data_IF_080895174268
#
_entry.id   IF_080895174268
#
_cell.length_a   1.000
_cell.length_b   1.000
_cell.length_c   1.000
_cell.angle_alpha   90.00
_cell.angle_beta   90.00
_cell.angle_gamma   90.00
#
_symmetry.space_group_name_H-M   'P 1'
#
loop_
_entity.id
_entity.type
_entity.pdbx_description
1 polymer ?
#
# COMPACT_ATOMS: atom_id res chain seq x y z
N UNK A 1 -20.73 9.92 -25.87
CA UNK A 1 -20.70 8.48 -25.81
C UNK A 1 -22.20 7.93 -26.66
N UNK A 2 -21.31 6.91 -27.65
CA UNK A 2 -22.63 6.80 -28.74
C UNK A 2 -23.41 5.93 -27.95
N UNK A 3 -24.92 5.82 -28.78
CA UNK A 3 -26.01 4.88 -27.68
C UNK A 3 -25.28 3.27 -28.04
N UNK A 4 -24.89 2.88 -28.76
CA UNK A 4 -24.33 1.50 -28.71
C UNK A 4 -23.68 0.71 -27.74
N UNK A 5 -22.87 1.32 -27.49
CA UNK A 5 -21.69 1.29 -26.26
C UNK A 5 -23.02 1.06 -24.76
N UNK A 6 -23.86 2.01 -24.99
CA UNK A 6 -24.40 2.40 -23.51
C UNK A 6 -25.48 1.27 -23.89
N UNK A 7 -25.51 0.68 -24.43
CA UNK A 7 -26.89 -0.39 -24.63
C UNK A 7 -26.24 -1.74 -24.20
N UNK A 8 -24.76 -1.51 -24.97
CA UNK A 8 -24.32 -3.20 -24.75
C UNK A 8 -23.46 -2.95 -23.17
N UNK A 9 -22.94 -1.80 -22.56
CA UNK A 9 -22.67 -1.70 -21.32
C UNK A 9 -24.21 -2.18 -19.86
N UNK A 10 -25.20 -1.78 -20.65
CA UNK A 10 -26.28 -1.96 -19.31
C UNK A 10 -26.58 -3.60 -19.64
N UNK A 11 -26.65 -4.50 -21.14
CA UNK A 11 -26.99 -5.67 -21.35
C UNK A 11 -25.70 -6.58 -20.12
N UNK A 12 -24.41 -6.12 -20.56
CA UNK A 12 -23.08 -6.90 -19.23
C UNK A 12 -23.58 -6.58 -18.17
N UNK A 13 -24.47 -5.53 -17.56
CA UNK A 13 -24.47 -5.18 -16.42
C UNK A 13 -26.07 -6.26 -16.05
N UNK A 14 -27.15 -6.21 -16.51
CA UNK A 14 -28.50 -6.19 -16.72
C UNK A 14 -28.36 -8.54 -16.58
N UNK A 15 -27.73 -8.74 -17.59
CA UNK A 15 -27.42 -10.34 -17.19
C UNK A 15 -27.31 -11.18 -15.70
N UNK A 16 -26.52 -10.32 -15.11
CA UNK A 16 -26.77 -11.02 -13.63
C UNK A 16 -27.74 -10.12 -12.83
N UNK A 17 -28.73 -9.88 -12.81
CA UNK A 17 -30.08 -8.87 -12.05
C UNK A 17 -30.86 -10.32 -12.33
N UNK A 18 -30.95 -11.31 -12.89
CA UNK A 18 -31.60 -12.51 -13.25
C UNK A 18 -31.72 -13.00 -12.16
N UNK A 19 -30.92 -13.46 -11.12
CA UNK A 19 -31.07 -14.31 -10.04
C UNK A 19 -31.33 -13.59 -8.86
N UNK A 20 -31.45 -12.60 -8.76
CA UNK A 20 -31.89 -11.71 -7.09
C UNK A 20 -33.32 -10.82 -7.42
N UNK A 21 -34.35 -10.94 -7.17
CA UNK A 21 -35.04 -9.55 -5.89
C UNK A 21 -34.51 -8.10 -6.33
N UNK A 22 -35.27 -7.64 -7.27
CA UNK A 22 -35.74 -6.23 -6.69
C UNK A 22 -34.75 -4.63 -5.79
N UNK A 23 -33.83 -4.37 -6.57
CA UNK A 23 -33.63 -3.05 -6.47
C UNK A 23 -33.03 -2.63 -7.76
N UNK A 24 -33.99 -1.35 -8.49
CA UNK A 24 -33.41 -0.56 -8.77
C UNK A 24 -31.93 0.38 -8.44
N UNK A 25 -30.82 -0.31 -7.96
CA UNK A 25 -29.82 0.54 -8.08
C UNK A 25 -29.28 1.24 -9.94
N UNK A 26 -29.19 1.66 -9.65
CA UNK A 26 -28.00 2.70 -10.72
C UNK A 26 -26.76 1.90 -10.51
N UNK A 27 -26.27 0.99 -11.40
CA UNK A 27 -25.28 0.19 -11.19
C UNK A 27 -24.48 1.28 -10.99
N UNK A 28 -23.74 0.98 -9.65
CA UNK A 28 -22.59 2.05 -9.31
C UNK A 28 -21.52 2.30 -10.35
N UNK A 29 -21.46 3.00 -11.37
CA UNK A 29 -19.98 3.36 -11.71
C UNK A 29 -18.75 3.82 -11.03
N UNK A 30 -17.70 3.37 -10.85
CA UNK A 30 -16.83 2.11 -11.90
C UNK A 30 -17.08 0.77 -11.47
N UNK A 31 -17.52 0.12 -12.66
CA UNK A 31 -17.37 -1.33 -12.48
C UNK A 31 -15.98 -2.09 -13.35
N UNK A 32 -15.65 -3.17 -12.86
CA UNK A 32 -14.23 -3.71 -13.32
C UNK A 32 -14.47 -4.39 -14.44
N UNK A 33 -14.26 -4.70 -15.77
CA UNK A 33 -14.17 -5.60 -16.38
C UNK A 33 -12.93 -6.31 -17.07
N UNK A 34 -12.67 -7.55 -16.97
CA UNK A 34 -11.30 -8.19 -17.74
C UNK A 34 -11.75 -8.86 -18.56
N UNK A 35 -10.69 -8.42 -19.70
CA UNK A 35 -11.23 -9.19 -21.49
C UNK A 35 -12.63 -9.56 -21.39
N UNK A 36 -13.43 -8.26 -21.38
CA UNK A 36 -14.82 -8.37 -21.59
C UNK A 36 -15.96 -8.77 -20.75
N UNK A 37 -15.35 -9.90 -19.50
CA UNK A 37 -16.09 -10.11 -18.01
C UNK A 37 -16.32 -9.41 -17.37
N UNK A 38 -17.46 -9.22 -16.83
CA UNK A 38 -17.40 -8.45 -15.77
C UNK A 38 -17.28 -8.47 -14.51
N UNK A 39 -16.24 -7.99 -13.82
CA UNK A 39 -15.60 -8.77 -12.41
C UNK A 39 -16.24 -8.34 -11.27
N UNK A 40 -16.92 -6.93 -11.09
CA UNK A 40 -17.45 -6.80 -9.86
C UNK A 40 -17.83 -4.83 -9.95
N UNK A 41 -17.46 -4.70 -8.82
CA UNK A 41 -17.59 -3.10 -8.44
C UNK A 41 -16.59 -3.01 -7.13
N UNK A 42 -16.28 -1.75 -6.66
CA UNK A 42 -15.01 -1.57 -5.80
C UNK A 42 -15.44 -2.69 -4.66
N UNK A 43 -15.92 -2.99 -4.15
CA UNK A 43 -16.26 -3.66 -2.25
C UNK A 43 -15.87 -5.60 -2.96
N UNK A 44 -16.71 -5.97 -4.54
CA UNK A 44 -16.59 -6.96 -4.85
C UNK A 44 -14.60 -7.53 -5.53
N UNK A 45 -14.26 -6.41 -6.01
CA UNK A 45 -12.68 -6.45 -6.27
C UNK A 45 -11.90 -6.32 -5.08
N UNK A 46 -12.35 -5.70 -4.43
CA UNK A 46 -11.86 -5.41 -2.70
C UNK A 46 -11.31 -6.57 -2.49
N UNK A 47 -12.24 -7.48 -2.39
CA UNK A 47 -12.56 -8.99 -1.61
C UNK A 47 -11.90 -10.06 -2.48
N UNK A 48 -11.77 -9.65 -4.16
CA UNK A 48 -11.11 -10.76 -4.70
C UNK A 48 -9.37 -10.77 -4.31
N UNK A 49 -8.79 -9.07 -4.23
CA UNK A 49 -7.52 -8.81 -3.75
C UNK A 49 -7.20 -9.25 -2.46
N UNK A 50 -8.14 -9.41 -1.50
CA UNK A 50 -7.86 -9.75 -0.20
C UNK A 50 -7.88 -11.56 -0.58
N UNK A 51 -8.20 -12.04 -0.88
CA UNK A 51 -8.24 -13.30 -0.82
C UNK A 51 -7.06 -13.83 -2.40
N UNK A 52 -6.18 -12.90 -2.84
CA UNK A 52 -5.19 -13.43 -3.95
C UNK A 52 -5.81 -13.84 -4.73
N UNK A 53 -7.10 -13.58 -5.62
CA UNK A 53 -8.00 -14.18 -6.46
C UNK A 53 -7.62 -12.81 -7.67
N UNK A 54 -7.58 -11.57 -7.58
CA UNK A 54 -7.36 -10.83 -8.58
C UNK A 54 -6.64 -10.94 -9.51
N UNK A 55 -4.92 -11.29 -8.82
CA UNK A 55 -4.01 -11.57 -9.35
C UNK A 55 -3.98 -12.33 -10.55
N UNK A 56 -4.42 -13.49 -10.47
CA UNK A 56 -4.61 -14.29 -11.68
C UNK A 56 -5.75 -13.89 -12.78
N UNK A 57 -6.64 -13.31 -12.40
CA UNK A 57 -7.73 -12.88 -13.30
C UNK A 57 -6.65 -11.51 -14.24
N UNK A 58 -5.42 -10.63 -13.71
CA UNK A 58 -5.05 -9.93 -14.40
C UNK A 58 -3.74 -10.60 -15.21
N UNK A 59 -3.52 -11.37 -14.98
CA UNK A 59 -2.49 -12.29 -15.74
C UNK A 59 -2.19 -12.14 -17.04
N UNK A 60 -1.55 -12.07 -17.80
CA UNK A 60 -1.16 -11.70 -19.10
C UNK A 60 -1.87 -10.41 -19.94
N UNK A 61 -2.24 -9.73 -19.15
CA UNK A 61 -3.05 -8.45 -19.65
C UNK A 61 -1.74 -7.35 -20.01
N UNK A 62 -1.33 -6.72 -20.66
CA UNK A 62 -0.71 -5.41 -21.34
C UNK A 62 -0.26 -4.82 -20.64
N UNK A 63 0.88 -4.64 -19.79
CA UNK A 63 1.38 -3.41 -18.64
C UNK A 63 1.52 -2.36 -19.61
N UNK A 64 1.08 -1.54 -19.23
CA UNK A 64 1.13 0.00 -19.44
C UNK A 64 2.38 0.13 -20.49
N UNK A 65 2.44 0.78 -21.56
CA UNK A 65 3.44 0.74 -22.31
C UNK A 65 4.82 1.29 -21.76
N UNK A 66 6.04 0.91 -22.27
CA UNK A 66 7.38 1.95 -22.01
C UNK A 66 7.28 2.92 -22.58
N UNK A 67 7.48 4.32 -21.54
CA UNK A 67 7.66 5.41 -21.95
C UNK A 67 6.23 6.52 -22.39
N UNK A 68 4.97 5.62 -21.73
CA UNK A 68 3.99 6.08 -21.08
C UNK A 68 4.30 6.73 -19.83
N UNK A 69 3.47 8.10 -19.06
CA UNK A 69 2.83 8.56 -18.11
C UNK A 69 2.99 7.26 -17.15
N UNK A 70 2.34 6.39 -17.33
CA UNK A 70 1.84 4.87 -16.77
C UNK A 70 2.92 3.64 -16.90
N UNK A 71 4.49 3.70 -17.15
CA UNK A 71 5.04 2.79 -17.35
C UNK A 71 5.41 2.91 -16.31
N UNK A 72 4.84 1.36 -15.24
CA UNK A 72 4.96 1.29 -14.00
C UNK A 72 6.54 0.27 -13.41
N UNK A 73 7.82 1.94 -13.07
CA UNK A 73 8.66 1.31 -12.70
C UNK A 73 8.28 -0.09 -12.11
N UNK A 74 9.27 -1.00 -12.25
CA UNK A 74 8.95 -2.58 -11.66
C UNK A 74 9.35 -2.68 -10.03
N UNK A 75 9.93 -1.23 -9.77
CA UNK A 75 9.84 -1.18 -7.88
C UNK A 75 9.07 -0.59 -7.29
N UNK A 76 8.12 0.83 -7.71
CA UNK A 76 7.62 1.34 -7.39
C UNK A 76 6.06 1.18 -7.91
N UNK A 77 6.04 0.21 -9.16
CA UNK A 77 4.64 0.69 -9.49
C UNK A 77 3.97 1.55 -9.91
N UNK A 78 4.86 2.66 -10.51
CA UNK A 78 4.92 3.87 -10.93
C UNK A 78 4.09 4.95 -9.49
N UNK A 79 4.20 4.80 -8.27
CA UNK A 79 4.09 5.85 -7.40
C UNK A 79 5.27 6.44 -7.04
N UNK A 80 6.40 6.85 -7.83
CA UNK A 80 7.73 7.40 -7.55
C UNK A 80 8.40 7.24 -5.91
N UNK A 81 7.84 6.89 -5.29
CA UNK A 81 7.88 6.83 -3.71
C UNK A 81 7.93 5.52 -3.09
N UNK A 82 8.63 5.69 -2.63
CA UNK A 82 8.68 4.44 -1.58
C UNK A 82 8.31 4.49 0.35
N UNK A 83 7.81 3.62 0.88
CA UNK A 83 8.06 3.72 2.17
C UNK A 83 9.73 4.09 2.53
N UNK A 84 9.93 4.16 3.33
CA UNK A 84 11.39 5.08 3.45
C UNK A 84 12.18 3.73 4.74
N UNK A 85 13.01 3.15 4.01
CA UNK A 85 13.89 2.05 4.41
C UNK A 85 14.37 2.21 5.66
N UNK A 86 14.76 3.13 6.13
CA UNK A 86 15.59 3.45 7.41
C UNK A 86 14.19 3.29 8.68
N UNK A 87 13.02 4.12 8.47
CA UNK A 87 11.80 4.74 9.32
C UNK A 87 10.34 3.46 9.01
N UNK A 88 10.71 2.77 8.17
CA UNK A 88 9.86 1.87 7.49
C UNK A 88 8.50 2.33 7.32
N UNK A 89 7.99 3.49 6.87
CA UNK A 89 7.54 4.51 7.02
C UNK A 89 6.63 5.45 8.00
N UNK A 90 7.21 5.11 9.53
CA UNK A 90 6.90 5.60 10.90
C UNK A 90 7.34 6.55 10.73
N UNK A 91 8.41 7.39 10.11
CA UNK A 91 9.32 8.92 10.60
C UNK A 91 10.03 8.50 11.55
N UNK A 92 9.86 7.47 12.33
CA UNK A 92 10.89 7.22 13.76
C UNK A 92 11.73 6.25 13.83
N UNK A 93 13.06 6.51 14.58
CA UNK A 93 13.97 5.18 14.48
C UNK A 93 14.36 5.53 16.04
N UNK A 94 14.87 4.46 16.09
CA UNK A 94 15.32 4.02 17.53
C UNK A 94 16.51 4.24 18.16
N UNK A 95 17.25 5.28 18.54
CA UNK A 95 19.14 5.50 18.26
C UNK A 95 19.48 5.04 20.13
N UNK A 96 20.65 4.13 20.57
CA UNK A 96 21.02 3.91 21.64
C UNK A 96 21.69 5.48 22.00
N UNK A 97 21.14 5.62 23.59
CA UNK A 97 21.90 6.74 23.83
C UNK A 97 23.07 5.86 24.76
N UNK A 98 24.00 7.07 24.76
CA UNK A 98 25.34 6.49 25.48
C UNK A 98 24.78 6.57 26.82
N UNK A 99 25.70 5.57 27.38
CA UNK A 99 25.61 5.81 28.87
C UNK A 99 26.29 6.88 29.40
N UNK A 100 25.49 7.87 30.72
CA UNK A 100 26.61 9.06 31.01
C UNK A 100 28.03 8.23 31.74
N UNK A 101 28.96 8.82 31.65
CA UNK A 101 30.24 8.51 31.81
C UNK A 101 30.49 7.92 33.57
N UNK A 102 31.03 6.98 33.91
CA UNK A 102 30.60 6.27 35.43
C UNK A 102 31.28 7.40 36.22
N UNK A 103 30.46 8.48 37.11
CA UNK A 103 30.81 9.21 38.10
C UNK A 103 31.50 8.19 39.24
N UNK A 104 32.73 8.35 39.82
CA UNK A 104 33.42 8.19 40.73
C UNK A 104 32.37 8.27 42.27
N UNK A 105 31.59 7.29 42.31
CA UNK A 105 30.93 7.37 43.57
C UNK A 105 31.71 7.04 44.94
N UNK A 106 32.09 7.72 45.36
CA UNK A 106 33.04 6.98 47.00
C UNK A 106 32.19 7.30 48.08
N UNK A 107 32.15 5.85 48.18
CA UNK A 107 30.76 5.19 49.23
C UNK A 107 29.97 3.58 49.19
N UNK A 108 30.58 3.19 49.88
CA UNK A 108 30.06 1.73 49.60
C UNK A 108 28.58 1.53 49.90
N UNK A 109 27.60 0.23 49.23
CA UNK A 109 26.52 0.00 49.64
C UNK A 109 26.06 -0.86 48.64
N UNK A 110 25.63 -2.30 48.75
CA UNK A 110 25.21 -3.54 48.33
C UNK A 110 24.73 -3.22 46.91
N UNK A 111 25.21 -3.87 45.65
CA UNK A 111 24.78 -3.83 43.95
C UNK A 111 23.76 -4.70 43.93
N UNK A 112 22.42 -4.10 43.77
CA UNK A 112 21.10 -4.56 43.38
C UNK A 112 21.79 -4.44 41.52
N UNK A 113 21.96 -5.88 41.23
CA UNK A 113 22.40 -5.66 39.36
C UNK A 113 20.82 -5.70 38.70
N UNK A 114 20.28 -4.24 38.77
CA UNK A 114 19.39 -3.80 37.83
C UNK A 114 20.34 -4.51 36.58
N UNK A 115 19.90 -5.26 35.60
CA UNK A 115 20.15 -5.80 34.11
C UNK A 115 19.96 -4.16 33.50
N UNK A 116 20.76 -3.43 33.18
CA UNK A 116 21.07 -1.76 32.81
C UNK A 116 20.68 -2.10 31.03
N UNK A 117 19.31 -2.56 30.96
CA UNK A 117 19.05 -2.24 29.39
C UNK A 117 19.42 -0.45 28.80
N UNK A 118 20.00 -0.93 27.81
CA UNK A 118 20.32 -0.06 26.99
C UNK A 118 18.88 1.20 26.46
N UNK A 119 19.52 2.83 27.35
CA UNK A 119 18.36 3.04 27.17
C UNK A 119 18.27 3.70 25.64
N UNK A 120 16.72 3.28 25.33
CA UNK A 120 16.71 3.86 23.99
C UNK A 120 15.85 4.87 23.40
N UNK A 121 16.01 6.37 23.01
CA UNK A 121 15.52 7.48 22.31
C UNK A 121 14.95 6.70 21.05
N UNK A 122 13.77 7.40 21.02
CA UNK A 122 12.59 7.79 19.25
C UNK A 122 13.01 8.90 19.31
N UNK A 123 14.01 8.76 17.60
CA UNK A 123 14.14 10.57 17.26
C UNK A 123 13.04 10.08 15.78
N UNK A 124 12.74 11.50 15.17
CA UNK A 124 12.54 11.72 13.71
C UNK A 124 13.76 11.13 12.66
N UNK A 125 12.88 10.38 11.95
CA UNK A 125 13.95 10.06 10.66
C UNK A 125 14.27 11.29 9.91
N UNK A 126 15.65 11.46 9.78
CA UNK A 126 15.69 12.44 8.75
C UNK A 126 16.41 11.91 7.11
N UNK A 127 16.27 10.66 7.03
CA UNK A 127 15.68 10.44 5.65
C UNK A 127 14.72 10.18 4.49
N UNK A 128 13.66 10.42 5.66
CA UNK A 128 12.45 11.14 4.20
C UNK A 128 11.61 12.23 4.29
N UNK A 129 10.48 12.15 3.37
CA UNK A 129 9.86 13.07 3.82
C UNK A 129 8.90 13.28 4.53
N UNK A 130 8.07 14.23 4.97
CA UNK A 130 7.26 14.13 5.82
C UNK A 130 6.13 13.04 6.06
N UNK A 131 5.64 12.54 4.97
CA UNK A 131 5.17 10.91 5.38
C UNK A 131 5.94 9.79 5.31
N UNK A 132 7.00 10.17 5.76
CA UNK A 132 8.25 8.77 5.61
C UNK A 132 8.39 7.95 4.42
N UNK A 133 7.92 9.16 3.28
CA UNK A 133 8.72 8.33 1.94
C UNK A 133 9.65 9.19 1.29
N UNK A 134 10.53 7.61 0.66
CA UNK A 134 11.63 8.28 0.22
C UNK A 134 11.35 8.33 -1.56
N UNK A 135 11.90 8.62 -2.66
CA UNK A 135 12.34 8.47 -3.89
C UNK A 135 12.33 7.24 -4.25
N UNK A 136 12.11 6.73 -5.13
CA UNK A 136 12.13 5.37 -5.72
C UNK A 136 13.52 5.79 -6.35
N UNK A 137 14.49 4.32 -6.33
CA UNK A 137 15.70 4.84 -6.48
C UNK A 137 16.06 4.45 -8.07
N UNK A 138 14.75 3.69 -8.60
CA UNK A 138 15.03 3.09 -9.85
C UNK A 138 14.31 4.00 -11.06
N UNK A 139 13.75 4.62 -10.84
CA UNK A 139 12.78 5.55 -11.74
C UNK A 139 12.85 7.00 -11.19
N UNK A 140 13.36 7.59 -10.12
CA UNK A 140 13.40 9.15 -9.78
C UNK A 140 14.39 10.03 -10.48
#
# INVERSE_FOLDING_TARGET
>A
MDRGFREELKDLLLIMSSSSCSSSSSSIIPRLFVRGRHVGGAEEVLRLDELGLLAPLLEGLPRAPRGSAACCCDGCGGMRFLPCFDCSGSRKVAVPIPDPPPQQQQGGGACRRRTRGAMVAVVRCGECNENGLVLCPICS
#
